data_IF_876004243327
#
_entry.id   IF_876004243327
#
_cell.length_a   1.000
_cell.length_b   1.000
_cell.length_c   1.000
_cell.angle_alpha   90.00
_cell.angle_beta   90.00
_cell.angle_gamma   90.00
#
_symmetry.space_group_name_H-M   'P 1'
#
loop_
_entity.id
_entity.type
_entity.pdbx_description
1 polymer ?
#
# COMPACT_ATOMS: atom_id res chain seq x y z
N UNK A 1 -9.25 -3.69 -18.48
CA UNK A 1 -8.67 -3.67 -16.80
C UNK A 1 -9.66 -2.50 -16.62
N UNK A 2 -10.92 -2.87 -16.15
CA UNK A 2 -12.01 -2.10 -15.82
C UNK A 2 -12.90 -1.70 -17.13
N UNK A 3 -14.30 -1.33 -16.98
CA UNK A 3 -15.08 -0.90 -17.58
C UNK A 3 -14.42 0.39 -18.50
N UNK A 4 -13.47 0.72 -18.25
CA UNK A 4 -12.78 2.41 -18.68
C UNK A 4 -11.83 2.21 -19.84
N UNK A 5 -10.67 0.90 -19.37
CA UNK A 5 -10.41 0.53 -20.84
C UNK A 5 -10.10 -1.53 -21.34
N UNK A 6 -10.65 -1.71 -22.51
CA UNK A 6 -10.74 -2.72 -22.73
C UNK A 6 -9.02 -3.64 -22.71
N UNK A 7 -8.60 -3.94 -22.39
CA UNK A 7 -7.81 -5.21 -22.96
C UNK A 7 -7.46 -6.52 -22.84
N UNK A 8 -7.08 -7.21 -23.68
CA UNK A 8 -7.21 -8.64 -24.25
C UNK A 8 -7.46 -9.80 -22.44
N UNK A 9 -5.93 -9.26 -21.76
CA UNK A 9 -6.00 -9.57 -20.49
C UNK A 9 -6.58 -9.02 -19.59
N UNK A 10 -6.79 -9.49 -18.10
CA UNK A 10 -7.36 -9.09 -17.02
C UNK A 10 -6.34 -9.51 -16.05
N UNK A 11 -5.92 -8.31 -15.22
CA UNK A 11 -4.81 -8.60 -14.05
C UNK A 11 -5.91 -8.23 -12.57
N UNK A 12 -5.79 -8.96 -11.81
CA UNK A 12 -6.24 -8.74 -10.56
C UNK A 12 -5.63 -8.88 -9.47
N UNK A 13 -5.62 -8.41 -8.71
CA UNK A 13 -4.69 -7.74 -7.15
C UNK A 13 -5.69 -8.29 -6.12
N UNK A 14 -5.05 -9.02 -5.22
CA UNK A 14 -5.31 -9.73 -3.88
C UNK A 14 -4.76 -9.44 -3.33
N UNK A 15 -5.45 -8.12 -2.31
CA UNK A 15 -4.47 -8.27 -0.85
C UNK A 15 -4.59 -9.06 0.43
N UNK A 16 -3.67 -9.54 0.91
CA UNK A 16 -3.38 -10.05 2.18
C UNK A 16 -2.99 -9.02 3.38
N UNK A 17 -3.68 -8.15 4.13
CA UNK A 17 -3.74 -7.52 5.23
C UNK A 17 -3.19 -7.98 6.28
N UNK A 18 -2.09 -8.17 6.91
CA UNK A 18 -1.41 -9.17 8.48
C UNK A 18 -0.15 -8.15 9.13
N UNK A 19 -0.24 -8.45 10.45
CA UNK A 19 1.15 -8.11 10.86
C UNK A 19 2.10 -8.95 10.70
N UNK A 20 3.58 -8.30 10.40
CA UNK A 20 4.44 -8.62 10.04
C UNK A 20 5.20 -9.74 10.92
N UNK A 21 4.69 -10.13 12.09
CA UNK A 21 5.40 -11.11 13.29
C UNK A 21 3.96 -12.35 13.38
N UNK A 22 3.15 -12.11 12.41
CA UNK A 22 2.49 -13.05 12.45
C UNK A 22 2.87 -14.38 11.11
N UNK A 23 2.59 -15.45 11.39
CA UNK A 23 3.68 -16.77 11.01
C UNK A 23 3.17 -16.63 9.84
N UNK A 24 1.47 -16.63 9.04
CA UNK A 24 1.61 -16.30 7.55
C UNK A 24 2.47 -15.61 6.60
N UNK A 25 3.09 -14.79 7.38
CA UNK A 25 3.51 -13.29 6.72
C UNK A 25 5.26 -14.08 6.19
N UNK A 26 5.40 -14.72 7.16
CA UNK A 26 6.74 -15.60 6.73
C UNK A 26 6.91 -17.27 5.81
N UNK A 27 5.36 -17.57 5.83
CA UNK A 27 5.43 -18.55 4.27
C UNK A 27 6.03 -18.00 3.23
N UNK A 28 5.86 -19.16 2.61
CA UNK A 28 6.68 -19.03 0.73
C UNK A 28 5.93 -17.95 -0.02
N UNK A 29 6.26 -17.93 -0.92
CA UNK A 29 5.35 -16.98 -2.22
C UNK A 29 4.27 -18.11 -2.74
N UNK A 30 4.64 -19.24 -3.05
CA UNK A 30 3.93 -20.57 -3.61
C UNK A 30 2.65 -20.13 -2.82
N UNK A 31 2.68 -20.63 -1.35
CA UNK A 31 1.31 -20.88 -0.20
C UNK A 31 0.55 -19.59 -0.87
N UNK A 32 1.09 -18.39 -1.07
CA UNK A 32 -0.27 -17.70 -1.36
C UNK A 32 -0.97 -17.68 -2.61
N UNK A 33 0.03 -17.36 -3.77
CA UNK A 33 -0.17 -18.75 -5.11
C UNK A 33 -1.66 -19.17 -5.48
N UNK A 34 -1.10 -20.61 -4.47
CA UNK A 34 -1.98 -21.85 -5.09
C UNK A 34 -3.20 -20.99 -4.01
N UNK A 35 -3.19 -20.47 -3.11
CA UNK A 35 -4.63 -19.77 -2.19
C UNK A 35 -5.53 -19.19 -3.35
N UNK A 36 -4.64 -18.07 -3.92
CA UNK A 36 -5.21 -17.38 -4.70
C UNK A 36 -6.13 -17.91 -5.50
N UNK A 37 -4.94 -19.05 -6.69
CA UNK A 37 -5.90 -19.48 -7.68
C UNK A 37 -6.78 -20.40 -7.29
N UNK A 38 -6.65 -20.85 -6.18
CA UNK A 38 -7.82 -22.01 -5.80
C UNK A 38 -8.90 -21.30 -5.27
N UNK A 39 -8.70 -20.11 -4.39
CA UNK A 39 -9.99 -19.00 -4.13
C UNK A 39 -10.58 -18.54 -5.56
N UNK A 40 -10.07 -18.15 -6.18
CA UNK A 40 -10.29 -17.79 -7.96
C UNK A 40 -11.43 -18.63 -8.76
N UNK A 41 -10.58 -19.78 -8.65
CA UNK A 41 -11.32 -21.45 -8.85
C UNK A 41 -12.76 -21.24 -8.58
N UNK A 42 -12.41 -21.41 -7.38
CA UNK A 42 -13.92 -21.80 -6.04
C UNK A 42 -14.77 -20.51 -6.38
N UNK A 43 -14.59 -19.14 -6.41
CA UNK A 43 -15.51 -18.24 -6.73
C UNK A 43 -16.08 -18.19 -8.05
N UNK A 44 -15.26 -18.87 -9.36
CA UNK A 44 -15.36 -18.94 -11.07
C UNK A 44 -15.27 -20.43 -11.18
N UNK A 45 -16.04 -21.48 -10.94
CA UNK A 45 -15.84 -22.97 -11.28
C UNK A 45 -15.55 -23.54 -12.72
N UNK A 46 -15.80 -22.29 -13.88
CA UNK A 46 -15.16 -22.08 -14.83
C UNK A 46 -14.02 -22.03 -15.40
N UNK A 47 -13.00 -21.20 -14.30
CA UNK A 47 -11.81 -20.97 -14.60
C UNK A 47 -11.15 -22.48 -14.39
N UNK A 48 -10.43 -22.45 -15.60
CA UNK A 48 -9.58 -23.66 -15.42
C UNK A 48 -7.79 -23.11 -15.30
N UNK A 49 -6.71 -24.28 -14.68
CA UNK A 49 -5.44 -23.97 -14.81
C UNK A 49 -5.13 -23.07 -16.10
N UNK A 50 -5.39 -22.99 -17.10
CA UNK A 50 -4.71 -22.38 -18.27
C UNK A 50 -5.00 -21.27 -18.53
N UNK A 51 -6.27 -21.15 -17.48
CA UNK A 51 -6.76 -19.45 -17.68
C UNK A 51 -5.53 -18.90 -17.00
N UNK A 52 -4.52 -18.68 -16.18
CA UNK A 52 -3.98 -18.37 -15.77
C UNK A 52 -2.49 -17.88 -16.12
N UNK A 53 -2.39 -16.90 -17.01
CA UNK A 53 -1.17 -16.50 -17.57
C UNK A 53 0.23 -16.58 -16.75
N UNK A 54 0.31 -15.56 -15.78
CA UNK A 54 1.58 -15.29 -14.58
C UNK A 54 0.65 -14.72 -13.14
N UNK A 55 1.29 -15.67 -12.50
CA UNK A 55 1.15 -15.14 -10.64
C UNK A 55 2.34 -14.51 -10.03
N UNK A 56 2.18 -13.44 -9.42
CA UNK A 56 3.13 -13.07 -8.77
C UNK A 56 3.01 -12.62 -7.39
N UNK A 57 4.04 -13.49 -6.46
CA UNK A 57 3.56 -12.44 -5.14
C UNK A 57 4.18 -11.71 -4.64
N UNK A 58 4.27 -10.55 -3.91
CA UNK A 58 4.49 -9.65 -3.27
C UNK A 58 4.61 -9.63 -1.82
N UNK A 59 5.68 -9.06 -1.46
CA UNK A 59 5.79 -8.53 0.48
C UNK A 59 6.10 -7.40 0.85
N UNK A 60 5.36 -6.56 1.47
CA UNK A 60 6.05 -5.06 2.07
C UNK A 60 5.70 -4.97 3.59
N UNK A 61 7.22 -4.98 4.27
CA UNK A 61 6.82 -5.13 5.69
C UNK A 61 6.06 -3.51 6.15
N UNK A 62 6.76 -2.76 5.62
CA UNK A 62 6.55 -1.22 5.69
C UNK A 62 5.49 -0.88 4.83
N UNK A 63 4.90 -1.14 4.25
CA UNK A 63 3.51 -1.15 2.92
C UNK A 63 2.63 0.52 3.82
N UNK A 64 2.67 0.93 4.85
CA UNK A 64 1.51 1.60 5.20
C UNK A 64 2.17 2.01 6.78
N UNK A 65 2.05 3.30 7.19
CA UNK A 65 1.99 3.25 8.52
C UNK A 65 0.98 3.08 9.25
N UNK A 66 1.21 2.10 10.64
CA UNK A 66 -0.33 1.80 11.35
C UNK A 66 0.22 2.93 12.37
N UNK A 67 -0.77 3.90 12.26
CA UNK A 67 -1.43 5.09 13.05
C UNK A 67 -1.88 4.55 14.91
N UNK A 68 -1.20 4.83 15.43
CA UNK A 68 -1.67 4.73 17.04
C UNK A 68 -2.20 5.47 17.30
N UNK A 69 -3.38 5.84 18.50
CA UNK A 69 -3.94 6.27 19.45
C UNK A 69 -2.90 8.04 19.18
N UNK A 70 -3.62 9.43 19.24
CA UNK A 70 -2.36 10.25 19.15
C UNK A 70 -0.83 10.16 18.45
N UNK A 71 -1.48 9.63 16.99
CA UNK A 71 -0.04 9.50 16.17
C UNK A 71 0.54 11.27 16.06
N UNK A 72 -0.36 12.17 15.57
CA UNK A 72 0.08 12.94 14.74
C UNK A 72 0.72 13.98 16.29
N UNK A 73 -0.01 14.07 17.54
CA UNK A 73 1.55 14.60 18.72
C UNK A 73 2.31 14.28 19.16
N UNK A 74 2.85 12.99 18.20
CA UNK A 74 4.12 11.77 18.51
C UNK A 74 5.44 11.99 16.95
N UNK A 75 4.93 12.54 16.53
CA UNK A 75 5.33 13.17 14.83
C UNK A 75 6.41 14.28 15.33
N UNK A 76 7.89 13.86 14.90
CA UNK A 76 8.60 14.93 15.07
C UNK A 76 8.27 16.20 13.87
N UNK A 77 8.64 17.46 14.25
CA UNK A 77 8.60 18.35 13.39
C UNK A 77 9.15 18.27 11.78
N UNK A 78 8.13 18.88 10.55
CA UNK A 78 8.74 18.92 9.41
C UNK A 78 9.55 19.31 9.09
N UNK A 79 10.47 20.50 9.74
CA UNK A 79 11.28 21.25 10.20
C UNK A 79 12.11 20.76 10.58
N UNK A 80 13.01 20.05 10.54
CA UNK A 80 14.45 19.20 11.42
C UNK A 80 15.49 19.97 12.09
N UNK A 81 15.91 19.41 13.28
CA UNK A 81 16.96 20.54 13.56
C UNK A 81 18.61 20.72 12.84
N UNK A 82 18.33 20.00 11.81
CA UNK A 82 19.32 20.41 10.62
C UNK A 82 18.89 20.88 9.46
N UNK A 83 19.51 21.97 9.63
CA UNK A 83 19.58 23.56 8.65
C UNK A 83 19.01 23.04 7.40
N UNK A 84 17.93 23.87 6.70
CA UNK A 84 17.26 23.28 5.57
C UNK A 84 16.95 21.90 4.97
N UNK A 85 16.85 20.93 5.89
CA UNK A 85 16.26 19.81 6.00
C UNK A 85 14.80 19.33 6.45
N UNK A 86 13.66 19.21 5.40
CA UNK A 86 12.76 19.00 5.50
C UNK A 86 12.19 17.71 5.44
N UNK A 87 11.53 17.07 6.35
CA UNK A 87 11.19 15.70 5.88
C UNK A 87 9.44 15.79 6.50
N UNK A 88 8.78 14.85 5.26
CA UNK A 88 7.23 14.25 5.55
C UNK A 88 6.92 13.13 4.80
N UNK A 89 6.54 12.57 5.58
CA UNK A 89 5.57 10.94 4.67
C UNK A 89 4.26 11.09 4.72
N UNK A 90 3.60 9.82 4.73
CA UNK A 90 2.11 9.88 4.09
C UNK A 90 1.47 9.91 5.46
N UNK A 91 2.43 9.93 7.03
CA UNK A 91 1.60 9.84 8.38
C UNK A 91 1.24 11.35 8.54
N UNK A 92 2.09 12.15 8.27
CA UNK A 92 2.24 13.69 8.65
C UNK A 92 0.81 14.05 8.28
N UNK A 93 -0.01 13.70 7.60
CA UNK A 93 -1.48 14.40 7.64
C UNK A 93 -2.37 13.19 7.39
N UNK A 94 -2.09 12.43 8.73
CA UNK A 94 -3.15 11.80 9.16
C UNK A 94 -4.15 12.83 9.80
N UNK A 95 -5.89 12.65 9.93
CA UNK A 95 -6.75 10.82 9.77
C UNK A 95 -6.60 10.52 8.12
N UNK A 96 -6.28 11.31 7.26
CA UNK A 96 -6.65 11.14 5.99
C UNK A 96 -5.59 10.21 5.47
N UNK A 97 -6.34 9.04 4.94
CA UNK A 97 -5.31 7.73 4.48
C UNK A 97 -4.81 8.11 3.05
N UNK A 98 -3.48 8.09 3.26
CA UNK A 98 -2.09 8.14 2.13
C UNK A 98 -2.73 8.65 1.08
N UNK A 99 -3.57 9.59 0.99
CA UNK A 99 -4.18 10.33 0.32
C UNK A 99 -3.24 11.30 -0.77
N UNK A 100 -3.01 11.19 -2.28
CA UNK A 100 -2.24 11.94 -3.00
C UNK A 100 -2.98 13.59 -3.29
N UNK A 101 -3.90 13.81 -3.29
CA UNK A 101 -4.01 15.30 -2.75
C UNK A 101 -3.49 15.79 -1.26
N UNK A 102 -3.59 15.04 -0.83
CA UNK A 102 -3.39 15.56 0.94
C UNK A 102 -2.00 15.33 0.42
N UNK A 103 -1.37 14.59 0.26
CA UNK A 103 0.05 15.21 0.37
C UNK A 103 0.83 16.06 -0.63
N UNK A 104 0.21 16.43 -1.43
CA UNK A 104 0.30 17.44 -2.56
C UNK A 104 -0.15 19.01 -1.49
N UNK A 105 -1.63 18.62 -1.10
CA UNK A 105 -1.75 20.04 0.07
C UNK A 105 -0.26 20.56 0.92
N UNK A 106 -0.08 19.32 1.68
CA UNK A 106 0.53 19.15 2.59
C UNK A 106 2.06 19.64 2.32
N UNK A 107 2.65 19.23 1.50
CA UNK A 107 3.44 19.00 0.62
C UNK A 107 4.23 20.94 -0.08
N UNK A 108 3.26 21.29 0.00
CA UNK A 108 2.80 22.53 -0.90
C UNK A 108 3.14 23.79 0.22
N UNK A 109 1.90 23.54 1.34
CA UNK A 109 2.34 23.98 2.81
C UNK A 109 3.89 24.07 3.14
N UNK A 110 4.38 22.84 3.28
CA UNK A 110 5.84 22.91 3.90
C UNK A 110 6.76 23.58 2.91
N UNK A 111 6.53 23.80 1.73
CA UNK A 111 7.37 24.89 0.77
C UNK A 111 7.35 25.96 0.51
N UNK A 112 5.94 26.51 1.28
CA UNK A 112 5.81 28.06 1.88
C UNK A 112 6.14 28.25 3.37
N UNK A 113 6.43 27.26 4.55
CA UNK A 113 6.95 27.01 5.65
C UNK A 113 8.34 27.86 5.36
N UNK A 114 9.14 27.21 4.42
CA UNK A 114 10.66 26.64 4.08
C UNK A 114 11.20 28.03 3.61
N UNK A 115 10.45 29.05 2.41
CA UNK A 115 10.50 29.84 1.62
C UNK A 115 10.69 30.92 2.60
N UNK A 116 10.28 31.36 3.90
CA UNK A 116 10.00 32.43 5.24
C UNK A 116 11.71 32.16 5.69
#
# INVERSE_FOLDING_TARGET
>A
YTNLRPVDEHVVYVPFYMPGDHPKYAEPDQAFLDRVKRYLMRINPSLTDADFIDLRASRYRHAQPVCGPGHLDRLPPVALPVRGLWVADTSYYYPEDRGISESIGFGRAMAVQAAR
#
